data_IF_097623379359
#
_entry.id   IF_097623379359
#
_cell.length_a   1.000
_cell.length_b   1.000
_cell.length_c   1.000
_cell.angle_alpha   90.00
_cell.angle_beta   90.00
_cell.angle_gamma   90.00
#
_symmetry.space_group_name_H-M   'P 1'
#
loop_
_entity.id
_entity.type
_entity.pdbx_description
1 polymer ?
#
# COMPACT_ATOMS: atom_id res chain seq x y z
N UNK A 1 -3.48 -20.02 5.67
CA UNK A 1 -3.40 -18.80 4.62
C UNK A 1 -2.07 -18.67 4.44
N UNK A 2 -1.64 -17.86 3.29
CA UNK A 2 -0.58 -16.73 2.89
C UNK A 2 -1.16 -15.73 4.07
N UNK A 3 -0.21 -14.96 4.10
CA UNK A 3 0.31 -13.96 4.82
C UNK A 3 -0.52 -12.66 3.74
N UNK A 4 -1.37 -12.07 4.02
CA UNK A 4 -1.57 -10.77 3.05
C UNK A 4 -1.27 -9.15 3.71
N UNK A 5 -0.10 -9.06 3.11
CA UNK A 5 0.69 -7.62 2.88
C UNK A 5 0.25 -7.11 1.93
N UNK A 6 -0.39 -5.59 2.35
CA UNK A 6 -1.25 -4.75 1.65
C UNK A 6 0.31 -3.68 1.82
N UNK A 7 1.31 -3.17 0.63
CA UNK A 7 1.86 -2.00 0.59
C UNK A 7 1.59 -0.87 -0.23
N UNK A 8 0.95 0.26 0.63
CA UNK A 8 0.67 1.44 0.36
C UNK A 8 1.83 2.20 0.07
N UNK A 9 1.46 3.17 -1.19
CA UNK A 9 2.35 4.10 -1.31
C UNK A 9 1.39 5.53 -2.79
N UNK A 10 2.36 6.77 -2.07
CA UNK A 10 2.10 7.75 -2.98
C UNK A 10 2.99 8.17 -3.53
N UNK A 11 3.20 9.61 -4.24
CA UNK A 11 4.08 10.62 -4.62
C UNK A 11 5.32 9.50 -5.14
N UNK A 12 4.75 9.16 -6.80
CA UNK A 12 5.74 8.44 -7.79
C UNK A 12 5.81 6.66 -7.11
N UNK A 13 5.74 6.81 -6.14
CA UNK A 13 5.94 5.16 -5.78
C UNK A 13 7.39 4.54 -5.48
N UNK A 14 8.15 5.91 -5.51
CA UNK A 14 9.70 5.42 -5.28
C UNK A 14 9.80 4.26 -3.81
N UNK A 15 9.10 4.31 -2.85
CA UNK A 15 9.52 3.73 -1.68
C UNK A 15 9.16 2.48 -1.69
N UNK A 16 7.37 2.51 -2.12
CA UNK A 16 6.79 1.09 -2.26
C UNK A 16 7.32 0.04 -3.00
N UNK A 17 7.91 0.84 -4.67
CA UNK A 17 8.71 0.16 -5.23
C UNK A 17 9.26 -0.71 -4.40
N UNK A 18 10.56 -0.23 -4.04
CA UNK A 18 11.62 -0.66 -3.32
C UNK A 18 10.96 -1.77 -2.08
N UNK A 19 10.06 -1.26 -1.27
CA UNK A 19 9.43 -2.52 -0.38
C UNK A 19 8.90 -3.45 -0.79
N UNK A 20 8.31 -3.40 -2.01
CA UNK A 20 7.43 -4.38 -3.08
C UNK A 20 8.84 -5.53 -3.46
N UNK A 21 9.72 -4.50 -4.16
CA UNK A 21 11.00 -5.60 -4.61
C UNK A 21 11.71 -6.49 -3.38
N UNK A 22 11.78 -6.08 -2.01
CA UNK A 22 12.64 -6.38 -1.25
C UNK A 22 11.80 -7.33 -0.28
N UNK A 23 10.52 -7.74 -0.10
CA UNK A 23 9.46 -8.30 -0.05
C UNK A 23 9.22 -9.37 -0.69
N UNK A 24 9.21 -9.46 -2.53
CA UNK A 24 8.82 -10.02 -2.67
C UNK A 24 9.94 -11.25 -3.23
N UNK A 25 11.48 -10.80 -2.71
CA UNK A 25 12.36 -11.42 -2.81
C UNK A 25 12.82 -12.48 -1.47
N UNK A 26 12.21 -11.72 -0.60
CA UNK A 26 12.68 -12.08 1.32
C UNK A 26 11.14 -12.96 1.55
N UNK A 27 10.19 -13.01 1.00
CA UNK A 27 8.89 -13.53 1.67
C UNK A 27 7.84 -14.10 0.28
N UNK A 28 8.36 -14.65 -0.40
CA UNK A 28 8.12 -15.30 -1.95
C UNK A 28 6.24 -15.95 -1.47
N UNK A 29 6.17 -16.41 -0.49
CA UNK A 29 4.83 -17.29 0.31
C UNK A 29 3.96 -15.86 0.73
N UNK A 30 4.28 -14.94 0.69
CA UNK A 30 3.23 -13.87 1.23
C UNK A 30 2.60 -13.09 -0.45
N UNK A 31 1.00 -13.11 -0.04
CA UNK A 31 0.13 -12.11 -1.57
C UNK A 31 0.40 -10.16 -1.15
N UNK A 32 1.46 -10.32 -1.90
CA UNK A 32 1.97 -8.73 -2.20
C UNK A 32 0.73 -7.97 -2.71
N UNK A 33 -0.09 -7.41 -2.26
CA UNK A 33 -1.34 -5.92 -3.13
C UNK A 33 -0.76 -4.75 -2.56
N UNK A 34 -0.22 -4.40 -4.08
CA UNK A 34 -0.23 -3.05 -4.13
C UNK A 34 -1.00 -1.82 -3.90
N UNK A 35 -1.19 -0.87 -3.54
CA UNK A 35 -2.19 -0.11 -3.34
C UNK A 35 -1.45 1.45 -3.51
N UNK A 36 -1.88 1.99 -4.46
CA UNK A 36 -0.90 3.62 -4.68
C UNK A 36 -2.38 4.34 -4.13
N UNK A 37 -1.68 6.02 -3.98
CA UNK A 37 -3.06 6.59 -3.99
C UNK A 37 -3.57 7.12 -5.29
N UNK A 38 -2.07 7.13 -6.09
CA UNK A 38 -2.34 7.37 -7.58
C UNK A 38 -1.73 6.13 -8.33
N UNK A 39 -2.18 6.23 -9.50
CA UNK A 39 -2.03 5.16 -10.19
C UNK A 39 -0.65 5.42 -11.43
N UNK A 40 0.37 5.85 -11.03
CA UNK A 40 2.01 5.74 -10.93
C UNK A 40 2.43 5.27 -9.87
N UNK A 41 2.08 5.37 -8.50
CA UNK A 41 2.36 4.58 -7.58
C UNK A 41 2.40 3.36 -7.59
N UNK A 42 0.93 2.48 -7.52
CA UNK A 42 -0.09 1.81 -8.42
C UNK A 42 1.43 1.11 -9.59
N UNK A 43 1.28 1.45 -10.54
CA UNK A 43 2.28 0.87 -11.54
C UNK A 43 3.64 0.49 -11.42
N UNK A 44 4.47 1.53 -10.57
CA UNK A 44 5.68 1.11 -9.76
C UNK A 44 6.15 0.27 -9.01
N UNK A 45 4.96 -0.29 -8.18
CA UNK A 45 4.69 -1.48 -7.32
C UNK A 45 4.55 -2.37 -8.06
N UNK A 46 3.30 -2.85 -9.43
CA UNK A 46 3.20 -3.48 -9.74
C UNK A 46 3.87 -4.34 -10.59
N UNK A 47 4.87 -3.34 -11.50
CA UNK A 47 6.38 -3.54 -11.81
C UNK A 47 8.02 -4.10 -10.95
N UNK A 48 7.51 -3.61 -9.77
CA UNK A 48 8.53 -4.41 -8.49
C UNK A 48 7.79 -5.76 -8.59
N UNK A 49 6.87 -6.34 -8.75
CA UNK A 49 7.06 -7.76 -8.32
C UNK A 49 5.46 -7.91 -7.85
N UNK A 50 4.43 -6.74 -7.31
CA UNK A 50 3.19 -6.80 -6.19
C UNK A 50 2.31 -7.59 -7.44
N UNK A 51 1.98 -8.75 -6.77
CA UNK A 51 0.62 -9.66 -7.47
C UNK A 51 -0.32 -9.08 -7.98
N UNK A 52 -1.04 -8.09 -7.08
CA UNK A 52 -1.98 -7.41 -7.06
C UNK A 52 -2.34 -5.89 -6.94
N UNK A 53 -2.92 -5.21 -7.86
CA UNK A 53 -2.57 -3.91 -7.94
C UNK A 53 -4.16 -2.94 -7.82
N UNK A 54 -4.67 -1.75 -6.69
CA UNK A 54 -5.61 -0.91 -6.70
C UNK A 54 -5.13 0.33 -6.50
N UNK A 55 -6.16 1.57 -6.88
CA UNK A 55 -5.24 2.90 -6.73
C UNK A 55 -6.79 3.68 -6.50
N UNK A 56 -6.28 4.62 -5.58
CA UNK A 56 -7.44 5.55 -4.78
C UNK A 56 -8.19 4.78 -3.36
N UNK A 57 -8.82 6.37 -3.22
CA UNK A 57 -9.33 6.10 -1.56
C UNK A 57 -10.03 5.03 -1.00
N UNK A 58 -10.80 4.41 -1.99
CA UNK A 58 -11.30 3.41 -1.51
C UNK A 58 -10.91 1.83 -2.07
N UNK A 59 -9.88 1.95 -2.70
CA UNK A 59 -8.76 0.97 -2.72
C UNK A 59 -7.97 0.65 -1.62
N UNK A 60 -7.00 2.03 -0.73
CA UNK A 60 -6.50 2.07 0.94
C UNK A 60 -7.60 1.47 1.86
N UNK A 61 -8.79 1.67 1.84
CA UNK A 61 -9.65 1.94 2.93
C UNK A 61 -10.57 0.02 2.75
N UNK A 62 -10.63 -0.31 1.19
CA UNK A 62 -10.90 -1.79 1.24
C UNK A 62 -9.86 -3.03 1.70
N UNK A 63 -8.92 -2.14 1.00
CA UNK A 63 -7.25 -3.13 1.40
C UNK A 63 -6.98 -3.51 2.81
N UNK A 64 -7.41 -2.13 3.80
CA UNK A 64 -6.65 -2.20 4.84
C UNK A 64 -7.41 -3.07 5.96
N UNK A 65 -8.72 -3.45 5.27
CA UNK A 65 -9.67 -4.36 6.12
C UNK A 65 -8.88 -5.55 6.21
N UNK A 66 -8.69 -6.66 5.61
CA UNK A 66 -8.06 -7.55 5.40
C UNK A 66 -6.85 -7.69 5.33
N UNK A 67 -5.78 -6.75 5.55
CA UNK A 67 -4.29 -6.84 5.64
C UNK A 67 -4.11 -7.63 6.98
N UNK A 68 -3.02 -8.56 6.70
CA UNK A 68 -2.38 -9.05 7.86
C UNK A 68 -1.45 -7.78 8.68
N UNK A 69 -0.61 -7.20 7.72
CA UNK A 69 0.45 -6.40 7.58
C UNK A 69 0.16 -5.20 6.59
N UNK A 70 0.21 -4.05 6.75
CA UNK A 70 0.36 -2.45 6.17
C UNK A 70 1.68 -2.19 6.31
N UNK A 71 2.39 -2.01 4.65
CA UNK A 71 3.53 -1.08 5.11
C UNK A 71 3.44 -0.02 3.84
N UNK A 72 4.39 0.78 3.94
CA UNK A 72 4.25 2.59 3.41
C UNK A 72 5.27 3.26 4.05
N UNK A 73 5.37 4.65 3.15
CA UNK A 73 5.32 6.00 3.84
C UNK A 73 4.79 6.18 5.01
N UNK A 74 5.33 6.51 6.16
CA UNK A 74 4.86 7.13 7.17
C UNK A 74 3.28 8.30 7.51
N UNK A 75 3.61 8.99 6.19
CA UNK A 75 2.46 9.80 5.36
C UNK A 75 1.03 9.12 5.54
N UNK A 76 1.31 7.65 5.01
CA UNK A 76 -0.25 6.98 4.87
C UNK A 76 -1.08 6.97 5.98
N UNK A 77 -0.67 7.36 7.15
CA UNK A 77 -1.80 7.57 8.67
C UNK A 77 -1.65 8.88 9.22
N UNK A 78 -1.22 9.61 8.00
CA UNK A 78 -1.51 11.22 7.97
C UNK A 78 -2.16 12.03 7.37
N UNK A 79 -3.37 12.25 7.57
CA UNK A 79 -4.22 13.00 6.97
C UNK A 79 -4.06 14.32 6.08
N UNK A 80 -4.40 14.29 5.13
CA UNK A 80 -4.05 15.40 4.21
C UNK A 80 -2.27 15.41 3.31
N UNK A 81 -1.23 14.58 4.36
CA UNK A 81 -0.31 14.50 3.48
C UNK A 81 -0.13 13.86 2.10
N UNK A 82 1.09 13.74 1.85
CA UNK A 82 1.67 13.47 0.54
C UNK A 82 1.27 14.40 -0.26
N UNK A 83 1.20 15.97 -0.22
CA UNK A 83 0.58 16.99 -0.95
C UNK A 83 -1.25 16.54 -1.37
N UNK A 84 -1.78 15.98 -0.19
CA UNK A 84 -3.30 15.87 -0.20
C UNK A 84 -3.73 14.48 -0.84
N UNK A 85 -2.75 14.07 -1.02
CA UNK A 85 -2.79 12.13 -1.96
C UNK A 85 -3.73 11.71 -0.60
N UNK A 86 -3.35 11.74 0.60
CA UNK A 86 -4.09 10.96 1.86
C UNK A 86 -5.31 12.00 2.73
N UNK A 87 -6.68 10.93 1.92
CA UNK A 87 -7.27 11.81 2.52
C UNK A 87 -7.44 11.35 4.23
N UNK A 88 -8.67 12.27 4.80
CA UNK A 88 -8.36 11.37 6.21
C UNK A 88 -9.31 10.52 6.44
N UNK A 89 -10.14 9.75 5.30
CA UNK A 89 -10.60 8.38 5.27
C UNK A 89 -9.27 7.19 5.29
N UNK A 90 -8.75 7.91 4.32
CA UNK A 90 -7.35 6.57 3.96
C UNK A 90 -6.58 6.67 5.57
N UNK A 91 -6.51 7.39 5.63
CA UNK A 91 -5.84 7.90 7.22
C UNK A 91 -6.16 6.71 8.67
N UNK A 92 -7.72 7.11 8.32
CA UNK A 92 -8.05 6.27 9.55
C UNK A 92 -8.84 5.28 9.41
N UNK A 93 -8.85 4.51 7.66
CA UNK A 93 -8.81 3.23 7.63
C UNK A 93 -7.01 1.93 7.62
N UNK A 94 -5.88 2.57 7.73
CA UNK A 94 -4.73 2.38 8.32
C UNK A 94 -4.20 2.55 9.40
N UNK A 95 -4.82 3.24 9.79
CA UNK A 95 -4.52 3.49 11.75
C UNK A 95 -5.26 2.53 12.49
N UNK A 96 -7.10 2.27 12.30
CA UNK A 96 -7.75 1.62 12.72
C UNK A 96 -7.48 0.38 12.40
N UNK A 97 -6.93 -0.51 11.36
CA UNK A 97 -6.84 -1.69 11.09
C UNK A 97 -6.06 -2.55 12.37
N UNK A 98 -6.10 -3.81 11.96
CA UNK A 98 -6.07 -4.55 12.98
C UNK A 98 -4.80 -5.52 12.51
N UNK A 99 -3.87 -4.66 11.16
CA UNK A 99 -2.78 -4.96 10.98
C UNK A 99 -1.68 -5.12 11.70
#
# INVERSE_FOLDING_TARGET
MKTRIVVIDGQGGGLGRQLVAALAASCPNAELVAVGTNSLATSAMLKAGAARGATGENAVIVNSRSADIIVGPLGIVIADSLLGEITPAMAAAVGQSSA
#
